data_IF_053502355158
#
_entry.id   IF_053502355158
#
_cell.length_a   1.000
_cell.length_b   1.000
_cell.length_c   1.000
_cell.angle_alpha   90.00
_cell.angle_beta   90.00
_cell.angle_gamma   90.00
#
_symmetry.space_group_name_H-M   'P 1'
#
loop_
_entity.id
_entity.type
_entity.pdbx_description
1 polymer ?
#
# COMPACT_ATOMS: atom_id res chain seq x y z
N UNK A 1 11.96 -4.91 4.44
CA UNK A 1 10.63 -5.63 4.48
C UNK A 1 10.80 -6.25 3.28
N UNK A 2 10.75 -6.02 1.90
CA UNK A 2 10.85 -7.36 0.60
C UNK A 2 12.24 -7.62 0.37
N UNK A 3 13.25 -7.17 0.41
CA UNK A 3 14.88 -7.69 0.44
C UNK A 3 15.42 -7.50 1.85
N UNK A 4 15.39 -7.01 2.80
CA UNK A 4 15.55 -7.18 3.72
C UNK A 4 14.97 -7.16 4.99
N UNK A 5 15.80 -8.06 6.33
CA UNK A 5 15.11 -8.22 7.14
C UNK A 5 15.48 -7.44 7.82
N UNK A 6 15.01 -7.35 9.11
CA UNK A 6 14.90 -6.32 10.38
C UNK A 6 16.46 -5.56 10.62
N UNK A 7 16.89 -6.48 10.28
CA UNK A 7 18.39 -6.15 10.68
C UNK A 7 19.57 -6.15 9.68
N UNK A 8 18.60 -5.32 8.71
CA UNK A 8 19.31 -5.06 7.04
C UNK A 8 19.79 -5.76 6.30
N UNK A 9 19.90 -7.31 6.66
CA UNK A 9 20.38 -8.54 5.89
C UNK A 9 19.59 -8.56 4.84
N UNK A 10 20.11 -9.24 3.37
CA UNK A 10 19.18 -9.47 2.38
C UNK A 10 18.67 -10.99 3.15
N UNK A 11 17.44 -10.73 2.58
CA UNK A 11 15.96 -11.66 3.16
C UNK A 11 16.38 -13.25 2.42
N UNK A 12 16.66 -14.65 3.30
CA UNK A 12 16.68 -15.40 2.61
C UNK A 12 15.78 -15.73 1.56
N UNK A 13 16.48 -16.71 0.82
CA UNK A 13 16.08 -17.32 -1.02
C UNK A 13 14.77 -17.89 -0.65
N UNK A 14 14.70 -18.75 0.47
CA UNK A 14 13.45 -19.71 1.00
C UNK A 14 12.49 -19.05 1.72
N UNK A 15 12.63 -17.41 1.63
CA UNK A 15 11.45 -16.57 2.52
C UNK A 15 10.37 -16.50 1.87
N UNK A 16 9.05 -16.80 2.21
CA UNK A 16 7.88 -16.43 1.38
C UNK A 16 7.78 -14.77 1.16
N UNK A 17 8.08 -14.14 -0.44
CA UNK A 17 8.48 -13.18 -0.64
C UNK A 17 6.91 -12.57 -0.63
N UNK A 18 6.73 -11.58 -0.04
CA UNK A 18 5.48 -10.40 0.52
C UNK A 18 5.08 -10.25 -0.73
N UNK A 19 3.43 -10.76 -1.37
CA UNK A 19 2.89 -10.21 -2.54
C UNK A 19 2.99 -8.40 -2.68
N UNK A 20 2.36 -7.88 -3.38
CA UNK A 20 1.69 -6.38 -3.56
C UNK A 20 0.69 -6.31 -3.01
N UNK A 21 0.33 -7.12 -3.03
CA UNK A 21 -1.25 -7.11 -2.14
C UNK A 21 -1.29 -7.27 -0.62
N UNK A 22 -0.40 -7.67 -0.10
CA UNK A 22 0.31 -7.94 0.96
C UNK A 22 0.53 -6.69 1.81
N UNK A 23 1.57 -5.84 1.02
CA UNK A 23 2.07 -4.41 1.47
C UNK A 23 1.14 -3.55 1.35
N UNK A 24 -0.11 -3.96 0.35
CA UNK A 24 -1.11 -2.88 0.48
C UNK A 24 -2.08 -2.80 1.28
N UNK A 25 -2.45 -4.36 1.78
CA UNK A 25 -3.27 -4.69 3.44
C UNK A 25 -2.50 -3.51 4.93
N UNK A 26 -0.91 -4.02 4.57
CA UNK A 26 -0.08 -3.69 5.73
C UNK A 26 -0.63 -1.59 5.79
N UNK A 27 -0.21 -1.69 4.57
CA UNK A 27 -0.27 0.01 4.83
C UNK A 27 -1.35 0.68 4.86
N UNK A 28 -2.48 -0.02 4.11
CA UNK A 28 -4.12 -0.05 4.42
C UNK A 28 -4.60 0.28 6.06
N UNK A 29 -3.96 -0.71 6.57
CA UNK A 29 -3.93 -1.00 8.30
C UNK A 29 -3.02 0.23 9.25
N UNK A 30 -2.12 0.31 8.69
CA UNK A 30 -1.27 1.67 9.15
C UNK A 30 -2.19 2.77 9.26
N UNK A 31 -2.65 3.15 7.61
CA UNK A 31 -2.90 4.07 7.45
C UNK A 31 -4.58 4.41 8.48
N UNK A 32 -5.07 3.31 8.81
CA UNK A 32 -6.46 3.24 9.20
C UNK A 32 -6.13 3.69 10.78
N UNK A 33 -5.12 2.88 11.18
CA UNK A 33 -4.56 2.84 12.84
C UNK A 33 -3.85 4.29 13.19
N UNK A 34 -3.19 5.59 12.21
CA UNK A 34 -2.64 6.57 12.42
C UNK A 34 -3.83 7.50 12.22
N UNK A 35 -4.63 7.07 11.59
CA UNK A 35 -6.82 7.98 11.45
C UNK A 35 -7.25 7.63 12.87
N UNK A 36 -7.33 6.60 13.26
CA UNK A 36 -8.32 6.08 14.24
C UNK A 36 -7.82 6.63 15.90
N UNK A 37 -6.68 5.86 15.75
CA UNK A 37 -6.08 5.73 17.16
C UNK A 37 -5.24 7.07 17.63
N UNK A 38 -4.43 7.71 16.40
CA UNK A 38 -3.77 8.72 16.77
C UNK A 38 -4.25 9.89 16.25
N UNK A 39 -5.68 9.84 15.92
CA UNK A 39 -6.12 10.98 15.24
C UNK A 39 -6.08 11.76 14.34
N UNK A 40 -4.74 11.51 13.41
CA UNK A 40 -4.26 12.12 12.70
C UNK A 40 -4.53 12.12 11.64
N UNK A 41 -6.30 11.40 11.27
CA UNK A 41 -6.53 11.75 10.17
C UNK A 41 -5.70 11.08 9.00
N UNK A 42 -6.30 11.56 7.72
CA UNK A 42 -5.52 10.93 6.35
C UNK A 42 -5.27 12.29 5.50
N UNK A 43 -4.70 12.98 6.74
CA UNK A 43 -3.66 14.50 6.11
C UNK A 43 -2.75 13.92 5.69
N UNK A 44 -1.86 14.51 4.12
CA UNK A 44 -0.64 14.10 3.89
C UNK A 44 0.40 14.61 4.92
N UNK A 45 1.44 13.69 5.27
CA UNK A 45 3.17 14.03 5.54
C UNK A 45 3.80 14.75 4.98
N UNK A 46 3.05 16.30 5.78
CA UNK A 46 3.87 17.32 5.88
C UNK A 46 4.82 17.76 6.65
N UNK A 47 5.88 18.93 6.63
CA UNK A 47 6.82 19.71 7.52
C UNK A 47 6.01 20.52 7.96
N UNK A 48 5.77 21.05 8.63
CA UNK A 48 5.39 22.20 9.34
C UNK A 48 6.27 23.24 10.18
N UNK A 49 7.02 24.27 9.81
CA UNK A 49 7.87 25.05 10.18
C UNK A 49 7.87 24.99 11.84
N UNK A 50 6.43 25.70 12.14
CA UNK A 50 6.27 25.99 13.65
C UNK A 50 5.91 24.34 14.45
N UNK A 51 6.18 23.36 14.02
CA UNK A 51 5.31 22.34 14.70
C UNK A 51 6.05 20.95 14.18
N UNK A 52 7.03 21.26 13.54
CA UNK A 52 7.55 19.83 12.90
C UNK A 52 6.89 19.01 11.67
N UNK A 53 6.87 18.06 11.80
CA UNK A 53 5.87 17.05 10.70
C UNK A 53 4.92 16.64 11.42
N UNK A 54 3.79 16.96 10.60
CA UNK A 54 2.41 16.71 10.87
C UNK A 54 1.49 15.96 9.25
N UNK A 55 0.63 15.36 9.71
CA UNK A 55 -0.26 14.70 9.25
C UNK A 55 0.08 13.52 9.47
N UNK A 56 -0.09 11.81 8.37
CA UNK A 56 0.08 10.57 8.59
C UNK A 56 1.11 10.12 7.53
N UNK A 57 2.18 9.55 8.13
CA UNK A 57 3.32 9.00 7.82
C UNK A 57 3.25 8.01 6.60
N UNK A 58 1.62 7.44 6.40
CA UNK A 58 1.63 6.25 5.11
C UNK A 58 1.20 7.03 4.24
N UNK A 59 0.81 8.05 4.04
CA UNK A 59 0.16 9.30 3.16
C UNK A 59 1.73 10.08 2.87
N UNK A 60 2.48 10.04 3.40
CA UNK A 60 4.09 10.51 2.51
C UNK A 60 4.59 10.54 1.38
N UNK A 61 4.93 11.16 0.39
CA UNK A 61 5.11 10.93 -0.84
C UNK A 61 6.77 9.69 -0.82
N UNK A 62 7.45 9.56 -0.13
CA UNK A 62 8.32 8.44 -0.29
C UNK A 62 7.54 6.95 0.11
N UNK A 63 6.67 7.01 0.87
CA UNK A 63 5.88 5.49 0.57
C UNK A 63 5.01 5.59 -0.35
N UNK A 64 4.33 6.31 -1.40
CA UNK A 64 3.82 6.25 -2.36
C UNK A 64 4.70 6.05 -3.44
N UNK A 65 6.30 7.05 -3.55
CA UNK A 65 6.87 6.24 -4.45
C UNK A 65 7.36 4.71 -4.29
N UNK A 66 7.69 4.54 -3.28
CA UNK A 66 7.77 3.26 -2.81
C UNK A 66 6.82 2.25 -3.11
N UNK A 67 6.14 2.20 -2.71
CA UNK A 67 4.46 1.72 -3.25
C UNK A 67 4.83 1.50 -4.31
N UNK A 68 4.81 2.71 -5.45
CA UNK A 68 4.71 2.61 -6.97
C UNK A 68 5.89 1.83 -7.60
N UNK A 69 7.30 1.56 -7.00
CA UNK A 69 8.35 0.73 -7.36
C UNK A 69 7.96 -0.89 -7.17
N UNK A 70 7.35 -0.80 -5.54
CA UNK A 70 7.09 -2.10 -5.33
C UNK A 70 6.15 -2.81 -6.29
N UNK A 71 4.98 -1.81 -6.53
CA UNK A 71 4.09 -2.73 -7.66
C UNK A 71 4.91 -3.40 -8.95
N UNK A 72 5.56 -2.07 -9.25
CA UNK A 72 6.02 -2.33 -10.68
C UNK A 72 7.20 -3.71 -10.63
N UNK A 73 7.90 -3.63 -9.31
CA UNK A 73 8.99 -5.05 -8.96
C UNK A 73 8.39 -6.60 -8.97
N UNK A 74 7.49 -6.26 -8.50
CA UNK A 74 6.26 -7.46 -7.96
C UNK A 74 6.04 -7.87 -9.44
N UNK A 75 4.93 -7.17 -9.96
CA UNK A 75 4.54 -7.27 -11.29
C UNK A 75 5.48 -8.07 -12.34
N UNK A 76 7.08 -7.17 -12.38
CA UNK A 76 7.97 -8.01 -13.02
C UNK A 76 7.85 -8.98 -12.78
N UNK A 77 8.13 -9.60 -11.28
CA UNK A 77 8.19 -10.45 -10.47
C UNK A 77 6.96 -12.05 -10.50
N UNK A 78 6.13 -11.52 -11.30
CA UNK A 78 4.97 -12.57 -11.98
C UNK A 78 3.52 -12.78 -11.21
N UNK A 79 3.86 -11.57 -9.87
CA UNK A 79 2.68 -11.08 -9.06
C UNK A 79 1.55 -10.36 -9.68
N UNK A 80 0.45 -11.25 -10.11
CA UNK A 80 -0.56 -10.73 -10.61
C UNK A 80 -1.73 -10.15 -9.49
N UNK A 81 -1.84 -8.93 -9.93
CA UNK A 81 -2.89 -8.48 -8.41
C UNK A 81 -4.09 -8.46 -8.66
N UNK A 82 -4.62 -10.21 -7.73
CA UNK A 82 -6.07 -10.86 -8.15
C UNK A 82 -7.17 -10.05 -8.08
N UNK A 83 -7.25 -8.79 -7.80
CA UNK A 83 -8.57 -7.65 -7.63
C UNK A 83 -8.84 -7.38 -8.97
N UNK A 84 -7.74 -7.57 -9.90
CA UNK A 84 -8.26 -7.34 -11.56
C UNK A 84 -9.08 -8.02 -11.91
N UNK A 85 -8.55 -9.22 -11.88
CA UNK A 85 -9.32 -10.65 -12.33
C UNK A 85 -10.44 -10.70 -11.57
N UNK A 86 -11.02 -10.33 -10.47
CA UNK A 86 -12.12 -10.33 -9.90
C UNK A 86 -13.31 -9.07 -10.65
N UNK A 87 -12.64 -8.01 -11.16
CA UNK A 87 -13.55 -7.16 -11.48
C UNK A 87 -13.60 -7.43 -13.02
N UNK A 88 -14.67 -8.49 -13.38
CA UNK A 88 -15.14 -8.41 -15.14
C UNK A 88 -16.02 -7.40 -15.86
N UNK A 89 -15.79 -6.92 -16.89
CA UNK A 89 -16.55 -6.06 -17.78
C UNK A 89 -17.95 -6.88 -17.36
N UNK A 90 -18.35 -7.91 -17.38
CA UNK A 90 -19.52 -7.94 -16.85
C UNK A 90 -20.41 -7.54 -15.45
N UNK A 91 -19.37 -7.98 -14.79
CA UNK A 91 -19.38 -7.36 -13.16
C UNK A 91 -19.83 -5.84 -13.19
N UNK A 92 -19.02 -5.12 -13.98
CA UNK A 92 -19.00 -3.40 -14.14
C UNK A 92 -20.42 -2.71 -15.19
N UNK A 93 -20.90 -4.19 -16.01
CA UNK A 93 -22.00 -3.51 -16.78
C UNK A 93 -23.35 -4.21 -16.00
N UNK A 94 -23.19 -5.01 -14.59
CA UNK A 94 -24.60 -5.36 -13.47
C UNK A 94 -24.61 -4.30 -12.96
N UNK A 95 -23.39 -3.78 -11.83
CA UNK A 95 -23.63 -2.83 -11.14
C UNK A 95 -23.90 -1.43 -11.80
N UNK A 96 -23.67 -1.18 -13.54
CA UNK A 96 -24.18 -0.25 -14.04
C UNK A 96 -26.18 -0.68 -13.99
N UNK A 97 -26.29 -1.49 -14.50
CA UNK A 97 -27.90 -1.92 -14.76
C UNK A 97 -29.01 -1.69 -13.63
N UNK A 98 -28.06 -2.12 -12.61
CA UNK A 98 -29.13 -2.11 -11.32
C UNK A 98 -29.51 -0.71 -10.59
N UNK A 99 -28.21 0.35 -11.37
CA UNK A 99 -28.48 1.63 -10.75
C UNK A 99 -29.68 2.39 -12.08
N UNK A 100 -29.87 2.33 -12.95
CA UNK A 100 -31.04 2.19 -13.89
C UNK A 100 -32.00 1.70 -13.59
#
# INVERSE_FOLDING_TARGET
CDEVTLELQPKPEETQICSFSTAMKMRAALTYGFSRDLRIGKSHWTYDVNSGWRGNPCMSDHVRRYMGGLSRRKAAAGDSPVSSAALSIQMLLAMWKHKN
#
